data_IF_496580788092
#
_entry.id   IF_496580788092
#
_cell.length_a   1.000
_cell.length_b   1.000
_cell.length_c   1.000
_cell.angle_alpha   90.00
_cell.angle_beta   90.00
_cell.angle_gamma   90.00
#
_symmetry.space_group_name_H-M   'P 1'
#
loop_
_entity.id
_entity.type
_entity.pdbx_description
1 polymer ?
#
# COMPACT_ATOMS: atom_id res chain seq x y z
N UNK A 1 -7.56 -9.21 -28.22
CA UNK A 1 -6.48 -8.56 -28.29
C UNK A 1 -6.08 -8.62 -29.89
N UNK A 2 -5.76 -7.34 -29.70
CA UNK A 2 -4.95 -7.05 -31.52
C UNK A 2 -3.79 -6.05 -30.82
N UNK A 3 -2.33 -6.72 -31.45
CA UNK A 3 -1.10 -6.06 -31.93
C UNK A 3 -1.49 -5.40 -32.70
N UNK A 4 -0.75 -4.20 -32.92
CA UNK A 4 -0.48 -3.27 -34.13
C UNK A 4 0.26 -2.57 -33.93
N UNK A 5 1.33 -3.11 -34.78
CA UNK A 5 2.82 -2.36 -34.96
C UNK A 5 2.24 -1.80 -36.59
N UNK A 6 1.96 -0.18 -35.95
CA UNK A 6 1.78 0.67 -36.37
C UNK A 6 3.18 1.42 -37.27
N UNK A 7 4.36 1.47 -36.90
CA UNK A 7 5.94 1.79 -37.68
C UNK A 7 6.65 0.86 -37.18
N UNK A 8 8.03 1.06 -37.43
CA UNK A 8 9.16 -0.10 -37.55
C UNK A 8 9.63 0.80 -35.70
N UNK A 9 8.72 2.13 -35.15
CA UNK A 9 9.18 2.59 -34.02
C UNK A 9 7.93 3.07 -33.11
N UNK A 10 6.50 2.57 -33.75
CA UNK A 10 5.27 2.94 -32.91
C UNK A 10 4.80 1.66 -32.57
N UNK A 11 4.13 1.05 -31.30
CA UNK A 11 3.59 -0.38 -31.53
C UNK A 11 2.12 0.44 -30.56
N UNK A 12 1.13 -0.50 -31.04
CA UNK A 12 0.17 -0.38 -30.13
C UNK A 12 -0.71 -1.58 -29.48
N UNK A 13 -0.99 -2.04 -28.69
CA UNK A 13 -2.17 -3.33 -27.98
C UNK A 13 -3.23 -2.84 -27.83
N UNK A 14 -4.22 -3.17 -28.15
CA UNK A 14 -5.75 -2.93 -28.01
C UNK A 14 -6.25 -4.48 -27.23
N UNK A 15 -6.66 -4.30 -26.09
CA UNK A 15 -7.44 -5.46 -25.56
C UNK A 15 -9.11 -4.62 -25.13
N UNK A 16 -10.04 -5.61 -25.19
CA UNK A 16 -10.85 -5.80 -24.78
C UNK A 16 -12.05 -6.95 -23.91
N UNK A 17 -12.13 -7.22 -23.18
CA UNK A 17 -12.18 -8.36 -21.96
C UNK A 17 -13.71 -7.77 -21.61
N UNK A 18 -14.46 -9.54 -21.65
CA UNK A 18 -15.90 -8.97 -21.12
C UNK A 18 -16.14 -10.01 -20.32
N UNK A 19 -16.44 -9.88 -19.14
CA UNK A 19 -16.93 -10.61 -18.08
C UNK A 19 -18.56 -10.66 -17.49
N UNK A 20 -19.10 -11.82 -17.32
CA UNK A 20 -20.50 -11.68 -16.65
C UNK A 20 -20.70 -12.85 -15.56
N UNK A 21 -20.65 -12.31 -14.25
CA UNK A 21 -20.71 -12.78 -12.91
C UNK A 21 -21.96 -13.30 -12.78
N UNK A 22 -23.22 -13.43 -13.92
CA UNK A 22 -25.14 -13.81 -13.91
C UNK A 22 -25.55 -12.76 -13.19
N UNK A 23 -25.37 -12.14 -12.65
CA UNK A 23 -26.07 -10.86 -11.63
C UNK A 23 -25.11 -9.29 -11.72
N UNK A 24 -24.14 -9.57 -12.51
CA UNK A 24 -23.02 -8.14 -12.89
C UNK A 24 -22.27 -8.58 -13.96
N UNK A 25 -22.23 -7.53 -14.93
CA UNK A 25 -21.31 -7.94 -16.23
C UNK A 25 -20.46 -6.49 -15.98
N UNK A 26 -18.99 -6.74 -16.98
CA UNK A 26 -18.05 -6.08 -17.42
C UNK A 26 -17.48 -6.04 -18.47
N UNK A 27 -17.23 -4.25 -19.33
CA UNK A 27 -16.54 -4.55 -20.52
C UNK A 27 -14.80 -3.83 -19.78
N UNK A 28 -13.87 -4.11 -20.00
CA UNK A 28 -13.06 -3.82 -19.95
C UNK A 28 -11.99 -3.25 -20.68
N UNK A 29 -11.48 -2.02 -21.40
CA UNK A 29 -10.67 -1.87 -22.35
C UNK A 29 -9.35 -1.77 -22.05
N UNK A 30 -8.44 -2.33 -22.63
CA UNK A 30 -6.79 -1.38 -22.60
C UNK A 30 -6.66 -1.20 -23.40
N UNK A 31 -5.41 -0.10 -23.13
CA UNK A 31 -4.38 0.19 -24.37
C UNK A 31 -3.18 0.37 -24.06
N UNK A 32 -1.93 0.03 -24.58
CA UNK A 32 -0.66 0.30 -24.91
C UNK A 32 0.04 0.42 -25.34
N UNK A 33 0.48 1.46 -25.71
CA UNK A 33 1.40 2.25 -26.68
C UNK A 33 2.82 2.30 -26.54
N UNK A 34 3.61 1.64 -27.01
CA UNK A 34 5.21 2.13 -27.24
C UNK A 34 5.93 2.82 -28.34
N UNK A 35 6.48 3.97 -27.82
CA UNK A 35 7.00 4.49 -28.87
C UNK A 35 8.59 5.00 -28.64
N UNK A 36 9.44 4.36 -29.80
CA UNK A 36 11.03 4.70 -29.81
C UNK A 36 11.46 5.21 -30.39
N UNK A 37 11.20 6.37 -30.35
CA UNK A 37 11.47 7.69 -31.42
C UNK A 37 13.31 7.70 -31.83
N UNK A 38 13.79 7.49 -31.15
CA UNK A 38 15.63 7.26 -31.23
C UNK A 38 15.79 5.80 -30.40
N UNK A 39 16.63 5.36 -30.93
CA UNK A 39 17.43 3.84 -30.50
C UNK A 39 17.32 3.94 -29.08
N UNK A 40 17.56 4.88 -28.58
CA UNK A 40 18.29 5.19 -27.03
C UNK A 40 16.83 5.75 -25.96
N UNK A 41 15.68 6.28 -26.89
CA UNK A 41 14.51 6.33 -26.03
C UNK A 41 12.68 5.51 -26.19
N UNK A 42 12.50 4.82 -25.00
CA UNK A 42 11.16 4.22 -25.37
C UNK A 42 10.34 5.16 -24.69
N UNK A 43 9.72 5.42 -25.17
CA UNK A 43 7.81 6.21 -24.53
C UNK A 43 6.96 5.02 -24.44
N UNK A 44 6.52 5.08 -22.80
CA UNK A 44 5.31 3.83 -23.31
C UNK A 44 4.13 4.67 -22.06
N UNK A 45 3.10 3.95 -22.32
CA UNK A 45 1.76 4.51 -21.92
C UNK A 45 0.85 3.33 -22.25
N UNK A 46 0.18 3.15 -20.60
CA UNK A 46 -0.75 2.00 -20.60
C UNK A 46 -1.73 2.74 -19.94
N UNK A 47 -3.76 2.47 -20.71
CA UNK A 47 -4.50 3.06 -20.24
C UNK A 47 -5.43 1.85 -19.92
N UNK A 48 -6.52 1.57 -19.21
CA UNK A 48 -6.99 0.63 -19.17
C UNK A 48 -8.26 0.50 -17.79
N UNK A 49 -9.12 -0.21 -17.87
CA UNK A 49 -10.36 -0.58 -16.55
C UNK A 49 -10.17 -1.79 -16.23
N UNK A 50 -10.43 -2.14 -15.27
CA UNK A 50 -10.57 -3.06 -14.34
C UNK A 50 -11.64 -3.78 -13.37
N UNK A 51 -11.94 -5.10 -12.86
CA UNK A 51 -13.35 -4.93 -12.20
C UNK A 51 -12.75 -6.14 -11.43
N UNK A 52 -13.01 -5.92 -10.43
CA UNK A 52 -13.50 -7.30 -9.16
C UNK A 52 -15.30 -7.58 -8.66
N UNK A 53 -15.58 -8.68 -9.29
CA UNK A 53 -16.73 -9.09 -8.47
C UNK A 53 -16.51 -9.39 -6.74
N UNK A 54 -17.77 -9.52 -6.47
CA UNK A 54 -17.64 -9.83 -4.61
C UNK A 54 -17.49 -11.34 -4.77
N UNK A 55 -16.86 -11.28 -3.81
CA UNK A 55 -15.94 -12.81 -3.12
C UNK A 55 -17.71 -13.36 -2.56
N UNK A 56 -17.37 -14.38 -2.69
CA UNK A 56 -18.62 -15.49 -2.20
C UNK A 56 -18.82 -15.61 -0.47
N UNK A 57 -17.68 -14.88 0.13
CA UNK A 57 -17.69 -14.91 1.47
C UNK A 57 -17.96 -13.24 1.84
N UNK A 58 -18.05 -12.04 0.95
CA UNK A 58 -18.38 -11.12 1.40
C UNK A 58 -19.73 -10.51 0.65
N UNK A 59 -20.57 -11.97 -0.17
CA UNK A 59 -21.87 -11.80 -0.34
C UNK A 59 -22.83 -12.49 0.40
N UNK A 60 -21.81 -13.79 1.42
CA UNK A 60 -22.66 -14.69 2.29
C UNK A 60 -22.90 -14.09 3.59
N UNK A 61 -24.53 -14.37 3.59
CA UNK A 61 -25.43 -13.71 4.80
C UNK A 61 -24.77 -14.60 6.33
N UNK A 62 -23.75 -15.59 6.30
CA UNK A 62 -22.67 -15.83 6.97
C UNK A 62 -21.89 -14.88 7.75
N UNK A 63 -22.52 -15.00 8.93
CA UNK A 63 -21.59 -14.21 10.09
C UNK A 63 -20.47 -14.74 11.76
N UNK A 64 -19.73 -13.39 11.35
CA UNK A 64 -18.49 -14.07 12.11
C UNK A 64 -18.30 -12.73 12.85
N UNK A 65 -18.04 -13.20 14.23
CA UNK A 65 -17.83 -12.24 15.22
C UNK A 65 -16.62 -12.41 15.86
N UNK A 66 -16.38 -11.34 16.27
CA UNK A 66 -14.53 -10.74 16.65
C UNK A 66 -15.05 -9.73 17.74
N UNK A 67 -14.03 -9.69 18.99
CA UNK A 67 -14.35 -8.55 20.18
C UNK A 67 -13.28 -7.73 19.31
N UNK A 68 -13.60 -6.12 19.75
CA UNK A 68 -13.11 -5.13 19.09
C UNK A 68 -13.38 -4.12 19.95
N UNK A 69 -12.16 -3.37 20.58
CA UNK A 69 -12.33 -2.61 21.31
C UNK A 69 -12.78 -1.00 20.53
N UNK A 70 -13.88 -0.77 21.64
CA UNK A 70 -14.88 0.55 21.48
C UNK A 70 -14.63 1.24 22.39
N UNK A 71 -14.34 2.95 21.88
CA UNK A 71 -14.17 4.04 22.73
C UNK A 71 -15.12 4.50 23.50
N UNK A 72 -16.24 4.36 23.00
CA UNK A 72 -17.48 4.97 23.64
C UNK A 72 -17.75 3.65 25.33
N UNK A 73 -17.64 2.56 24.84
CA UNK A 73 -17.52 1.95 26.01
C UNK A 73 -16.53 1.64 27.14
N UNK A 74 -15.21 1.93 26.26
CA UNK A 74 -14.19 1.91 27.18
C UNK A 74 -13.65 0.11 27.69
N UNK A 75 -14.24 -0.28 27.02
CA UNK A 75 -14.03 -2.20 26.30
C UNK A 75 -14.04 -3.13 25.00
N UNK A 76 -13.85 -3.87 25.08
CA UNK A 76 -14.12 -4.62 24.46
C UNK A 76 -15.73 -5.47 23.92
N UNK A 77 -16.11 -4.93 22.88
CA UNK A 77 -17.32 -5.21 22.47
C UNK A 77 -17.61 -6.57 21.08
N UNK A 78 -18.42 -7.02 21.11
CA UNK A 78 -18.83 -7.99 19.92
C UNK A 78 -19.20 -7.18 18.69
N UNK A 79 -18.33 -7.25 17.53
CA UNK A 79 -18.32 -6.88 16.50
C UNK A 79 -18.92 -8.06 15.08
N UNK A 80 -19.74 -8.24 14.09
CA UNK A 80 -20.62 -9.09 13.69
C UNK A 80 -19.94 -8.79 12.16
N UNK A 81 -19.42 -9.23 11.53
CA UNK A 81 -19.02 -9.57 10.16
C UNK A 81 -19.77 -10.16 9.72
N UNK A 82 -20.65 -9.08 8.47
CA UNK A 82 -21.72 -10.10 8.02
C UNK A 82 -21.79 -9.64 6.48
N UNK A 83 -21.87 -10.31 5.17
CA UNK A 83 -21.92 -10.35 3.66
C UNK A 83 -23.14 -9.55 3.32
N UNK A 84 -22.82 -8.85 2.25
CA UNK A 84 -23.97 -8.25 1.78
C UNK A 84 -23.97 -8.63 0.33
N UNK A 85 -25.08 -9.55 -0.11
CA UNK A 85 -25.35 -9.82 -1.41
C UNK A 85 -25.86 -8.61 -2.56
N UNK A 86 -25.94 -6.97 -2.21
CA UNK A 86 -26.33 -6.15 -3.20
C UNK A 86 -24.69 -5.46 -3.35
N UNK A 87 -23.50 -6.49 -3.43
CA UNK A 87 -22.33 -5.31 -3.54
C UNK A 87 -22.19 -5.11 -5.22
N UNK A 88 -21.65 -3.98 -5.39
CA UNK A 88 -21.82 -3.46 -6.86
C UNK A 88 -19.83 -4.29 -6.87
N UNK A 89 -19.80 -4.11 -8.49
CA UNK A 89 -18.51 -4.89 -8.72
C UNK A 89 -17.55 -3.93 -8.11
N UNK A 90 -16.14 -3.85 -7.95
CA UNK A 90 -15.34 -2.81 -7.67
C UNK A 90 -14.59 -2.10 -9.13
N UNK A 91 -14.49 -1.25 -9.13
CA UNK A 91 -13.48 -0.75 -10.66
C UNK A 91 -12.54 -0.15 -10.52
N UNK A 92 -11.72 -0.22 -11.22
CA UNK A 92 -10.47 0.63 -11.47
C UNK A 92 -10.42 1.08 -12.67
N UNK A 93 -9.57 2.60 -12.67
CA UNK A 93 -9.34 3.04 -13.83
C UNK A 93 -8.00 3.50 -13.75
N UNK A 94 -7.16 3.01 -14.78
CA UNK A 94 -5.31 3.15 -14.26
C UNK A 94 -5.07 3.46 -15.67
N UNK A 95 -4.08 4.55 -15.37
CA UNK A 95 -3.03 4.77 -16.27
C UNK A 95 -1.63 5.11 -16.07
N UNK A 96 -0.66 4.27 -16.72
CA UNK A 96 1.01 4.69 -16.49
C UNK A 96 1.45 5.03 -17.74
N UNK A 97 2.23 6.72 -17.17
CA UNK A 97 3.08 6.79 -18.60
C UNK A 97 4.40 6.77 -18.47
N UNK A 98 5.34 6.59 -18.83
CA UNK A 98 7.02 6.55 -18.37
C UNK A 98 8.15 6.40 -19.91
N UNK A 99 8.81 6.48 -19.61
CA UNK A 99 10.16 6.47 -20.72
C UNK A 99 10.98 5.40 -19.48
N UNK A 100 12.08 4.58 -20.79
CA UNK A 100 13.09 4.18 -20.98
C UNK A 100 14.23 4.74 -21.43
N UNK A 101 15.38 4.97 -20.84
CA UNK A 101 16.11 5.65 -21.70
C UNK A 101 17.73 4.52 -21.46
N UNK A 102 18.84 4.53 -22.41
CA UNK A 102 19.99 4.03 -22.79
C UNK A 102 20.52 4.98 -23.22
N UNK A 103 21.91 5.43 -22.66
CA UNK A 103 22.74 6.65 -22.75
C UNK A 103 24.55 6.28 -22.51
N UNK A 104 24.98 6.68 -22.76
CA UNK A 104 26.47 6.92 -22.69
C UNK A 104 27.09 5.28 -23.16
N UNK A 105 26.75 4.76 -24.06
CA UNK A 105 27.44 3.57 -25.10
C UNK A 105 26.97 2.39 -23.75
N UNK A 106 25.50 2.72 -23.67
CA UNK A 106 24.80 1.83 -22.52
C UNK A 106 24.89 1.42 -21.51
N UNK A 107 26.07 1.97 -20.87
CA UNK A 107 26.00 2.08 -19.72
C UNK A 107 24.83 2.47 -19.08
N UNK A 108 24.59 3.19 -18.98
CA UNK A 108 23.31 3.92 -18.37
C UNK A 108 21.87 3.27 -18.89
N UNK A 109 20.81 3.11 -17.87
CA UNK A 109 19.80 2.67 -17.94
C UNK A 109 18.64 3.59 -17.13
N UNK A 110 18.08 4.23 -17.35
CA UNK A 110 17.10 5.04 -16.39
C UNK A 110 15.55 4.92 -17.15
N UNK A 111 14.88 4.93 -16.16
CA UNK A 111 13.31 4.19 -16.29
C UNK A 111 12.58 5.84 -15.37
N UNK A 112 11.50 6.56 -15.33
CA UNK A 112 10.85 6.83 -14.97
C UNK A 112 9.28 6.47 -15.28
N UNK A 113 8.05 6.30 -14.60
CA UNK A 113 6.78 6.03 -15.00
C UNK A 113 5.81 7.23 -13.46
N UNK A 114 4.93 7.71 -14.01
CA UNK A 114 4.10 8.29 -13.92
C UNK A 114 2.74 6.88 -13.53
N UNK A 115 2.17 6.86 -12.40
CA UNK A 115 0.98 5.95 -12.36
C UNK A 115 -0.01 6.47 -11.56
N UNK A 116 -0.93 6.07 -11.92
CA UNK A 116 -2.27 6.64 -11.46
C UNK A 116 -3.51 5.35 -11.64
N UNK A 117 -3.99 5.47 -10.22
CA UNK A 117 -5.04 4.44 -9.61
C UNK A 117 -6.42 5.73 -9.12
N UNK A 118 -7.69 5.23 -10.26
CA UNK A 118 -8.92 5.84 -9.39
C UNK A 118 -9.69 4.54 -9.08
N UNK A 119 -9.43 4.35 -7.91
CA UNK A 119 -11.10 3.10 -7.30
C UNK A 119 -11.97 3.57 -7.37
N UNK A 120 -13.03 3.10 -7.32
CA UNK A 120 -14.64 3.11 -7.53
C UNK A 120 -15.40 1.79 -7.19
N UNK A 121 -16.13 2.38 -5.87
CA UNK A 121 -17.00 0.75 -5.32
C UNK A 121 -16.03 0.19 -4.77
N UNK A 122 -14.62 0.22 -4.34
CA UNK A 122 -14.05 -0.84 -3.59
C UNK A 122 -14.85 -1.58 -2.62
N UNK A 123 -14.95 -2.98 -2.24
CA UNK A 123 -15.63 -4.26 -1.35
C UNK A 123 -14.75 -4.05 0.43
N UNK A 124 -14.89 -3.21 1.00
CA UNK A 124 -14.48 -3.00 2.63
C UNK A 124 -15.71 -3.57 3.54
N UNK A 125 -14.97 -3.72 4.72
CA UNK A 125 -15.30 -3.64 5.86
C UNK A 125 -15.37 -2.13 6.25
N UNK A 126 -17.17 -2.36 6.90
CA UNK A 126 -17.08 -0.99 7.70
C UNK A 126 -16.61 -0.86 8.69
N UNK A 127 -15.80 0.08 9.31
CA UNK A 127 -15.21 0.16 10.28
C UNK A 127 -15.91 0.48 11.47
N UNK A 128 -16.20 -0.47 12.16
CA UNK A 128 -17.02 -0.51 13.71
C UNK A 128 -16.88 0.84 14.61
N UNK A 129 -15.61 1.59 14.43
CA UNK A 129 -15.09 2.20 15.36
C UNK A 129 -16.02 3.62 15.20
N UNK A 130 -16.01 4.09 13.55
CA UNK A 130 -16.88 4.87 12.75
C UNK A 130 -18.29 4.99 12.82
N UNK A 131 -18.94 3.87 12.84
CA UNK A 131 -20.16 3.72 13.25
C UNK A 131 -20.46 4.33 14.34
N UNK A 132 -19.61 3.89 15.24
CA UNK A 132 -19.77 4.44 17.00
C UNK A 132 -19.75 5.93 16.90
N UNK A 133 -18.85 6.29 16.47
CA UNK A 133 -18.83 7.88 16.40
C UNK A 133 -19.81 8.44 15.57
N UNK A 134 -20.25 8.21 14.59
CA UNK A 134 -21.71 8.41 14.40
C UNK A 134 -22.50 8.14 15.03
N UNK A 135 -23.02 7.04 15.71
CA UNK A 135 -23.85 7.13 16.93
C UNK A 135 -23.90 8.20 17.99
N UNK A 136 -22.60 7.86 18.34
CA UNK A 136 -21.94 9.33 19.51
C UNK A 136 -22.46 10.23 19.36
N UNK A 137 -22.39 10.41 18.00
CA UNK A 137 -22.48 12.08 17.29
C UNK A 137 -24.19 12.81 17.33
N UNK A 138 -25.55 11.49 17.36
CA UNK A 138 -26.57 12.09 17.52
C UNK A 138 -27.09 12.50 16.07
N UNK A 139 -28.21 12.79 16.41
CA UNK A 139 -29.04 13.44 14.72
C UNK A 139 -29.37 12.44 13.92
N UNK A 140 -28.78 12.99 12.30
CA UNK A 140 -28.81 12.25 11.04
C UNK A 140 -27.66 11.50 11.35
N UNK A 141 -26.62 11.55 11.36
CA UNK A 141 -25.84 10.81 11.87
C UNK A 141 -25.85 9.48 12.63
N UNK A 142 -26.35 9.85 14.09
CA UNK A 142 -27.20 8.59 14.38
C UNK A 142 -28.27 7.42 13.72
N UNK A 143 -29.25 8.66 13.24
CA UNK A 143 -29.94 7.48 12.70
C UNK A 143 -29.29 6.35 11.49
N UNK A 144 -28.48 6.85 10.83
CA UNK A 144 -28.25 6.45 9.66
C UNK A 144 -26.98 4.97 10.07
N UNK A 145 -27.08 4.82 11.24
CA UNK A 145 -26.22 3.55 11.76
C UNK A 145 -26.72 3.19 12.97
N UNK A 146 -27.88 3.68 13.36
CA UNK A 146 -28.72 3.29 14.48
C UNK A 146 -29.18 1.78 14.58
N UNK A 147 -29.58 1.28 12.93
CA UNK A 147 -29.77 -0.27 13.25
C UNK A 147 -28.91 -1.67 13.18
N UNK A 148 -27.45 -0.90 13.12
CA UNK A 148 -26.21 -1.63 13.57
C UNK A 148 -25.78 -1.88 14.92
N UNK A 149 -26.67 -1.35 15.50
CA UNK A 149 -25.97 -0.69 16.78
C UNK A 149 -26.84 -0.88 17.58
N UNK A 150 -26.72 -1.84 18.69
CA UNK A 150 -26.66 -2.60 19.54
C UNK A 150 -26.50 -2.25 21.14
N UNK A 151 -27.47 -2.01 21.86
CA UNK A 151 -26.86 -1.50 23.63
C UNK A 151 -28.34 -1.79 24.49
N UNK A 152 -27.68 -1.21 25.87
CA UNK A 152 -28.75 -1.70 26.59
C UNK A 152 -28.56 -2.81 27.45
N UNK A 153 -29.65 -3.35 27.95
CA UNK A 153 -29.83 -4.51 28.80
C UNK A 153 -30.11 -5.69 28.29
N UNK A 154 -30.99 -5.18 26.79
CA UNK A 154 -31.84 -6.11 26.34
C UNK A 154 -31.45 -6.54 24.54
N UNK A 155 -30.20 -5.44 24.49
CA UNK A 155 -29.39 -5.63 22.72
C UNK A 155 -30.31 -5.24 21.80
N UNK A 156 -30.64 -4.10 22.59
CA UNK A 156 -32.24 -3.13 21.40
C UNK A 156 -31.19 -1.87 20.59
N UNK A 157 -31.55 -1.79 18.96
CA UNK A 157 -31.10 -0.97 17.86
C UNK A 157 -31.75 0.27 17.84
N UNK A 158 -33.06 0.71 18.93
CA UNK A 158 -33.99 1.34 18.80
C UNK A 158 -33.21 3.12 18.56
N UNK A 159 -31.99 3.09 19.34
CA UNK A 159 -31.29 4.14 19.43
C UNK A 159 -32.09 4.93 21.00
N UNK A 160 -32.37 4.12 21.59
CA UNK A 160 -32.59 4.69 23.07
C UNK A 160 -32.17 4.25 24.45
N UNK A 161 -30.63 4.08 23.96
CA UNK A 161 -29.26 3.83 24.76
C UNK A 161 -28.39 5.07 24.52
N UNK A 162 -27.41 5.35 25.73
CA UNK A 162 -26.14 5.63 25.29
C UNK A 162 -25.12 4.96 24.95
N UNK A 163 -24.31 5.93 24.06
CA UNK A 163 -23.52 4.86 23.06
C UNK A 163 -22.44 4.24 24.06
N UNK A 164 -22.47 4.69 25.60
CA UNK A 164 -21.20 3.79 26.32
C UNK A 164 -22.04 2.46 26.82
N UNK A 165 -23.04 2.27 26.66
CA UNK A 165 -23.87 1.12 26.74
C UNK A 165 -23.96 -0.14 26.19
N UNK A 166 -23.36 0.36 24.54
CA UNK A 166 -23.32 -0.67 23.61
C UNK A 166 -22.73 -1.78 24.08
N UNK A 167 -23.27 -2.96 23.41
CA UNK A 167 -23.47 -4.46 23.31
C UNK A 167 -22.54 -4.89 22.17
N UNK A 168 -23.17 -4.99 21.32
CA UNK A 168 -23.03 -5.36 20.12
C UNK A 168 -22.84 -4.64 18.39
N UNK A 169 -22.30 -4.83 17.62
CA UNK A 169 -22.11 -3.95 16.47
C UNK A 169 -22.28 -4.77 15.55
N UNK A 170 -22.91 -4.81 14.40
CA UNK A 170 -22.94 -5.12 13.04
C UNK A 170 -22.35 -4.18 12.00
N UNK A 171 -21.13 -4.94 11.40
CA UNK A 171 -20.24 -3.94 10.55
C UNK A 171 -20.04 -4.97 9.20
N UNK A 172 -20.75 -4.22 8.15
CA UNK A 172 -21.73 -5.18 6.66
C UNK A 172 -20.11 -5.08 5.71
N UNK A 173 -20.01 -6.14 4.81
CA UNK A 173 -19.43 -5.30 3.58
C UNK A 173 -20.08 -4.49 2.61
N UNK A 174 -19.33 -3.78 2.74
CA UNK A 174 -20.06 -2.58 1.20
C UNK A 174 -19.34 -1.75 0.51
N UNK A 175 -19.75 -1.55 -0.82
CA UNK A 175 -18.51 -0.63 -1.62
C UNK A 175 -18.44 0.90 -0.17
N UNK A 176 -17.07 0.75 -0.50
CA UNK A 176 -16.71 1.58 0.47
C UNK A 176 -16.10 3.19 -0.75
N UNK A 177 -15.95 3.99 0.19
CA UNK A 177 -15.57 5.68 -0.66
C UNK A 177 -14.78 5.05 -2.06
N UNK A 178 -14.49 6.01 -2.66
CA UNK A 178 -13.37 6.12 -3.66
C UNK A 178 -12.13 6.51 -3.53
N UNK A 179 -11.19 5.67 -3.94
CA UNK A 179 -9.24 5.79 -3.46
C UNK A 179 -8.96 6.59 -4.88
N UNK A 180 -7.75 7.28 -4.48
CA UNK A 180 -7.26 7.80 -5.81
C UNK A 180 -5.73 7.38 -5.20
N UNK A 181 -4.77 6.82 -5.76
CA UNK A 181 -3.29 6.52 -5.80
C UNK A 181 -2.25 7.03 -6.69
N UNK A 182 -1.46 7.76 -6.51
CA UNK A 182 -0.60 8.54 -7.58
C UNK A 182 0.80 8.50 -7.56
N UNK A 183 1.42 8.64 -8.22
CA UNK A 183 3.01 8.80 -7.50
C UNK A 183 3.97 8.23 -8.96
N UNK A 184 5.26 8.41 -8.74
CA UNK A 184 6.07 8.07 -9.72
C UNK A 184 7.26 6.67 -9.04
N UNK A 185 7.91 5.81 -10.01
CA UNK A 185 8.96 4.95 -9.66
C UNK A 185 10.55 5.77 -10.59
N UNK A 186 11.13 5.89 -10.09
CA UNK A 186 12.43 6.11 -10.82
C UNK A 186 13.26 4.90 -10.54
N UNK A 187 13.55 4.67 -11.56
CA UNK A 187 15.05 3.91 -11.51
C UNK A 187 16.15 3.86 -12.60
N UNK A 188 17.37 3.95 -12.25
CA UNK A 188 19.00 4.23 -12.45
C UNK A 188 19.55 3.28 -12.36
N UNK A 189 19.90 2.58 -13.31
CA UNK A 189 21.44 2.54 -13.04
C UNK A 189 22.83 2.34 -14.35
N UNK A 190 23.70 2.46 -13.75
CA UNK A 190 24.87 2.64 -14.35
C UNK A 190 25.76 1.10 -14.19
N UNK A 191 26.57 0.58 -15.20
CA UNK A 191 27.20 -0.80 -15.88
C UNK A 191 28.39 -0.61 -16.52
N UNK A 192 29.71 -0.33 -15.39
CA UNK A 192 30.60 -0.64 -16.81
C UNK A 192 31.93 -1.33 -16.61
N UNK A 193 32.58 -1.36 -17.33
CA UNK A 193 34.24 -2.21 -16.91
C UNK A 193 34.53 -0.91 -15.86
N UNK A 194 35.45 -1.81 -14.75
CA UNK A 194 36.06 -1.04 -13.45
C UNK A 194 37.31 -2.16 -13.47
N UNK A 195 38.47 -1.51 -13.24
CA UNK A 195 40.01 -2.60 -12.97
C UNK A 195 39.69 -4.03 -14.26
N UNK A 196 39.86 -4.97 -12.84
CA UNK A 196 39.09 -6.37 -13.22
C UNK A 196 38.26 -7.11 -13.48
N UNK A 197 37.05 -6.21 -13.29
CA UNK A 197 35.71 -6.43 -12.74
C UNK A 197 35.17 -5.89 -13.51
N UNK A 198 33.35 -5.65 -13.05
CA UNK A 198 32.44 -4.80 -13.81
C UNK A 198 32.07 -4.47 -12.31
N UNK A 199 31.09 -2.88 -11.97
CA UNK A 199 31.36 -2.27 -11.29
C UNK A 199 29.66 -1.97 -12.20
N UNK A 200 28.16 -2.20 -10.61
CA UNK A 200 27.27 -1.32 -10.98
C UNK A 200 26.70 -0.96 -10.24
N UNK A 201 26.20 0.67 -10.60
CA UNK A 201 25.45 0.94 -9.40
C UNK A 201 23.94 1.84 -10.14
N UNK A 202 23.12 1.74 -8.50
CA UNK A 202 21.61 2.22 -9.00
C UNK A 202 20.73 3.27 -8.03
N UNK A 203 20.05 3.64 -8.13
CA UNK A 203 18.85 3.87 -7.48
C UNK A 203 17.60 3.43 -7.90
N UNK A 204 16.58 3.30 -6.74
CA UNK A 204 15.26 2.48 -6.98
C UNK A 204 14.77 3.74 -5.99
N UNK A 205 13.53 4.23 -6.86
CA UNK A 205 13.09 5.13 -5.88
C UNK A 205 11.40 5.08 -6.08
N UNK A 206 10.55 5.17 -4.72
CA UNK A 206 9.65 5.25 -5.22
C UNK A 206 8.72 6.22 -4.41
N UNK A 207 7.99 7.49 -5.17
CA UNK A 207 7.48 8.56 -4.26
C UNK A 207 6.02 8.45 -4.72
N UNK A 208 5.22 7.87 -3.54
CA UNK A 208 3.64 8.20 -3.54
C UNK A 208 2.95 9.65 -3.13
N UNK A 209 2.66 10.20 -4.26
CA UNK A 209 2.16 11.58 -4.67
C UNK A 209 1.30 11.62 -3.47
N UNK A 210 -0.10 11.01 -3.36
CA UNK A 210 -1.19 10.69 -3.02
C UNK A 210 -1.71 9.64 -2.81
N UNK A 211 -2.37 9.00 -2.03
CA UNK A 211 -3.19 8.01 -1.59
C UNK A 211 -4.22 8.73 -1.11
N UNK A 212 -5.71 9.05 -1.08
CA UNK A 212 -6.50 9.65 -0.58
C UNK A 212 -7.34 8.71 -0.84
N UNK A 213 -8.62 8.83 0.26
CA UNK A 213 -9.85 8.28 0.23
C UNK A 213 -11.19 9.03 0.69
N UNK A 214 -12.17 9.21 -0.15
CA UNK A 214 -13.20 9.88 0.20
C UNK A 214 -14.15 10.00 1.37
N UNK A 215 -14.75 10.44 1.56
CA UNK A 215 -15.87 10.31 3.37
C UNK A 215 -16.71 9.03 2.60
N UNK A 216 -17.03 8.65 4.03
CA UNK A 216 -17.74 7.40 3.73
C UNK A 216 -18.71 7.87 4.29
N UNK A 217 -20.36 7.79 2.76
CA UNK A 217 -21.24 8.19 3.62
C UNK A 217 -22.58 7.26 3.30
N UNK A 218 -23.63 7.05 4.65
CA UNK A 218 -24.63 6.23 4.10
C UNK A 218 -25.84 7.04 4.01
N UNK A 219 -26.41 7.38 2.56
CA UNK A 219 -27.28 7.80 1.96
C UNK A 219 -26.33 9.30 2.04
N UNK A 220 -27.55 10.16 2.35
CA UNK A 220 -27.05 11.69 2.31
C UNK A 220 -26.43 11.84 3.41
N UNK A 221 -26.04 10.84 4.69
CA UNK A 221 -25.20 11.45 5.80
C UNK A 221 -23.65 10.88 5.76
N UNK A 222 -22.78 12.10 5.50
CA UNK A 222 -21.30 11.42 6.19
C UNK A 222 -21.50 10.70 7.21
N UNK A 223 -20.75 9.37 7.42
CA UNK A 223 -20.43 8.44 8.55
C UNK A 223 -18.62 8.63 8.96
N UNK A 224 -17.96 9.01 8.03
CA UNK A 224 -16.40 9.40 8.18
C UNK A 224 -16.16 10.55 6.74
N UNK A 225 -15.25 11.17 7.62
CA UNK A 225 -14.32 12.05 6.86
C UNK A 225 -13.62 11.78 5.81
N UNK A 226 -13.45 12.29 4.20
CA UNK A 226 -11.99 12.05 4.08
C UNK A 226 -10.95 11.73 4.35
N UNK A 227 -9.99 11.44 4.02
CA UNK A 227 -8.45 11.37 4.87
C UNK A 227 -7.43 10.79 3.35
N UNK A 228 -6.39 11.21 3.37
CA UNK A 228 -5.13 11.15 3.24
C UNK A 228 -4.10 10.49 3.39
N UNK A 229 -3.55 9.05 3.08
CA UNK A 229 -3.05 8.08 3.44
C UNK A 229 -1.25 8.18 3.16
N UNK A 230 -1.18 8.59 2.26
CA UNK A 230 0.78 9.27 2.05
C UNK A 230 1.09 9.82 2.86
N UNK A 231 2.24 9.70 3.31
CA UNK A 231 2.85 10.60 4.63
C UNK A 231 1.86 10.78 6.01
N UNK A 232 1.18 9.42 5.76
CA UNK A 232 0.95 9.71 7.01
C UNK A 232 0.88 7.97 7.91
N UNK A 233 0.79 7.90 9.06
CA UNK A 233 0.31 6.49 10.31
C UNK A 233 -1.49 6.63 10.87
N UNK A 234 -2.25 5.91 10.31
CA UNK A 234 -3.24 6.23 11.21
C UNK A 234 -3.76 4.89 11.49
N UNK A 235 -4.00 4.65 11.95
CA UNK A 235 -4.84 3.49 12.66
C UNK A 235 -6.27 2.86 12.75
N UNK A 236 -6.73 4.05 12.77
CA UNK A 236 -8.33 3.99 12.58
C UNK A 236 -9.12 4.44 10.87
N UNK A 237 -7.86 4.40 10.08
CA UNK A 237 -7.93 4.65 8.85
C UNK A 237 -7.79 2.82 8.15
N UNK A 238 -8.14 2.55 6.99
CA UNK A 238 -7.98 1.25 6.17
C UNK A 238 -6.83 1.15 5.99
N UNK A 239 -5.95 2.41 5.44
CA UNK A 239 -4.60 2.66 4.95
C UNK A 239 -3.63 1.81 6.14
N UNK A 240 -2.93 1.20 5.75
CA UNK A 240 -1.63 0.73 6.53
C UNK A 240 -0.67 2.53 6.31
N UNK A 241 0.22 2.27 7.24
CA UNK A 241 1.77 3.45 7.32
C UNK A 241 2.10 3.60 5.80
N UNK A 242 2.28 4.47 5.29
CA UNK A 242 2.49 4.87 3.89
C UNK A 242 3.65 5.79 4.18
N UNK A 243 4.88 5.79 4.20
CA UNK A 243 5.90 6.77 3.59
C UNK A 243 5.58 7.35 3.03
N UNK A 244 5.86 8.24 1.86
CA UNK A 244 5.65 9.45 1.10
C UNK A 244 6.99 9.04 -0.31
N UNK A 245 8.17 8.16 0.44
CA UNK A 245 9.36 8.00 -0.15
C UNK A 245 9.61 7.06 0.21
N UNK A 246 10.73 5.43 -0.65
CA UNK A 246 10.85 4.71 -0.07
C UNK A 246 12.47 4.40 -1.55
N UNK A 247 13.21 4.34 -1.22
CA UNK A 247 14.95 4.40 -2.08
C UNK A 247 15.51 3.59 -1.83
N UNK A 248 16.30 2.89 -2.41
CA UNK A 248 17.59 2.02 -2.36
C UNK A 248 18.67 2.63 -3.14
N UNK A 249 20.01 2.84 -3.05
CA UNK A 249 20.82 2.90 -3.91
C UNK A 249 21.70 1.66 -3.54
N UNK A 250 22.36 1.04 -4.49
CA UNK A 250 23.02 0.04 -4.41
C UNK A 250 24.24 0.64 -5.39
N UNK A 251 25.44 -0.30 -4.72
CA UNK A 251 26.35 -0.14 -5.53
C UNK A 251 27.17 -2.41 -5.54
N UNK A 252 27.49 -2.53 -6.83
CA UNK A 252 28.10 -4.39 -6.65
C UNK A 252 28.78 -3.83 -7.91
N UNK A 253 30.26 -4.94 -7.21
CA UNK A 253 31.54 -5.26 -8.07
C UNK A 253 31.56 -7.00 -7.84
N UNK A 254 31.81 -6.86 -9.62
CA UNK A 254 32.35 -8.07 -9.79
C UNK A 254 33.33 -8.65 -10.00
N UNK A 255 34.51 -9.34 -9.22
CA UNK A 255 35.75 -9.54 -9.97
C UNK A 255 36.07 -11.30 -10.09
N UNK A 256 36.25 -11.35 -10.94
CA UNK A 256 36.52 -13.24 -10.92
C UNK A 256 35.19 -14.16 -10.38
N UNK A 257 35.71 -14.81 -9.28
CA UNK A 257 34.98 -15.35 -8.10
C UNK A 257 34.19 -14.95 -7.00
N UNK A 258 34.75 -13.43 -7.08
CA UNK A 258 33.73 -12.55 -5.91
C UNK A 258 33.12 -11.26 -6.74
N UNK A 259 32.18 -11.13 -5.95
CA UNK A 259 30.91 -10.31 -5.87
C UNK A 259 31.02 -9.64 -4.41
N UNK A 260 30.92 -7.99 -4.43
CA UNK A 260 30.21 -7.45 -3.12
C UNK A 260 29.70 -6.35 -3.75
N UNK A 261 28.31 -6.77 -2.70
CA UNK A 261 27.40 -6.15 -3.05
C UNK A 261 26.79 -4.95 -1.95
N UNK A 262 26.95 -3.67 -1.91
CA UNK A 262 26.42 -2.96 -0.92
C UNK A 262 25.04 -2.03 -1.52
N UNK A 263 24.24 -1.77 -0.01
CA UNK A 263 23.10 -1.17 -0.38
C UNK A 263 22.69 -0.12 0.56
N UNK A 264 22.08 1.27 0.29
CA UNK A 264 21.39 2.18 1.29
C UNK A 264 20.12 1.83 1.16
N UNK A 265 18.99 1.63 2.24
CA UNK A 265 17.84 1.75 2.28
C UNK A 265 17.29 3.32 2.87
N UNK A 266 16.14 3.66 2.11
CA UNK A 266 15.76 5.35 3.03
C UNK A 266 14.50 5.13 2.98
N UNK A 267 13.45 5.70 3.68
CA UNK A 267 12.52 5.28 3.97
C UNK A 267 12.30 6.91 4.55
N UNK A 268 11.73 7.86 3.87
CA UNK A 268 11.09 9.53 4.45
C UNK A 268 10.41 9.35 5.90
N UNK A 269 10.15 10.06 6.50
CA UNK A 269 9.98 10.43 7.38
C UNK A 269 7.68 10.73 7.29
N UNK A 270 7.22 10.56 8.30
CA UNK A 270 6.02 10.52 7.88
C UNK A 270 5.23 10.69 9.09
N UNK A 271 3.96 11.31 9.11
CA UNK A 271 3.27 11.87 10.54
C UNK A 271 2.06 10.26 10.87
N UNK A 272 2.73 10.59 12.10
CA UNK A 272 1.55 9.81 13.37
C UNK A 272 0.48 10.64 13.58
N UNK A 273 -0.91 10.30 12.87
CA UNK A 273 -2.14 11.00 13.22
C UNK A 273 -3.00 9.70 14.11
N UNK A 274 -2.43 8.55 14.72
CA UNK A 274 -2.94 7.54 15.19
C UNK A 274 -4.12 7.98 16.64
N UNK A 275 -3.68 9.22 16.77
CA UNK A 275 -4.49 9.95 17.94
C UNK A 275 -5.79 10.50 17.71
N UNK A 276 -6.69 9.56 18.40
CA UNK A 276 -7.70 10.85 18.19
C UNK A 276 -8.28 12.21 18.67
N UNK A 277 -7.54 12.55 19.24
CA UNK A 277 -6.98 14.21 19.86
C UNK A 277 -7.32 14.77 18.97
N UNK A 278 -8.20 15.78 18.23
CA UNK A 278 -8.46 17.02 17.72
C UNK A 278 -6.64 17.85 17.87
N UNK A 279 -6.31 18.29 16.75
CA UNK A 279 -5.05 19.04 17.17
C UNK A 279 -3.84 17.99 17.22
N UNK A 280 -3.20 17.09 16.62
CA UNK A 280 -2.25 16.75 16.83
C UNK A 280 -1.05 17.94 16.00
N UNK A 281 -0.92 18.69 16.90
CA UNK A 281 0.10 19.63 16.95
C UNK A 281 0.96 19.73 17.76
N UNK A 282 2.23 18.67 17.51
CA UNK A 282 3.64 19.10 18.23
C UNK A 282 4.10 19.16 19.55
N UNK A 283 4.46 18.23 19.74
CA UNK A 283 5.60 17.90 21.13
C UNK A 283 4.43 17.65 22.33
N UNK A 284 4.33 16.72 22.24
CA UNK A 284 3.23 16.04 23.91
C UNK A 284 4.35 14.63 23.92
N UNK A 285 5.14 15.38 25.35
CA UNK A 285 5.55 14.43 26.11
C UNK A 285 4.07 13.69 26.77
N UNK A 286 3.92 11.96 26.12
CA UNK A 286 2.88 11.69 26.97
C UNK A 286 1.66 11.83 26.26
N UNK A 287 1.77 12.08 25.09
CA UNK A 287 0.30 11.66 24.36
C UNK A 287 0.83 12.00 22.98
N UNK A 288 0.75 12.09 22.08
CA UNK A 288 1.19 12.07 20.71
C UNK A 288 0.81 12.15 19.44
N UNK A 289 1.21 12.95 18.64
CA UNK A 289 1.47 12.65 17.33
C UNK A 289 2.94 13.51 17.02
N UNK A 290 3.38 12.67 16.79
CA UNK A 290 4.77 12.04 16.59
C UNK A 290 4.92 12.04 14.92
N UNK A 291 5.82 12.72 14.22
CA UNK A 291 6.83 12.61 13.09
C UNK A 291 7.35 11.56 13.47
N UNK A 292 6.99 10.23 12.79
CA UNK A 292 8.04 9.06 12.69
C UNK A 292 9.40 9.76 11.87
N UNK A 293 10.54 9.74 12.23
CA UNK A 293 11.64 10.14 11.69
C UNK A 293 11.61 9.00 10.82
N UNK A 294 12.85 9.86 9.37
CA UNK A 294 13.44 9.12 8.78
C UNK A 294 14.21 7.86 9.13
N UNK A 295 14.13 6.88 8.55
CA UNK A 295 15.04 5.99 8.41
C UNK A 295 16.28 5.47 7.38
N UNK A 296 17.05 5.32 8.07
CA UNK A 296 18.02 4.56 6.58
C UNK A 296 19.20 3.55 7.32
N UNK A 297 19.18 2.70 6.43
CA UNK A 297 20.19 1.55 6.93
C UNK A 297 20.93 0.99 5.75
N UNK A 298 21.77 0.49 6.03
CA UNK A 298 23.23 0.03 4.94
C UNK A 298 23.41 -1.67 5.07
N UNK A 299 23.31 -1.86 3.93
CA UNK A 299 23.34 -3.81 4.14
C UNK A 299 24.81 -3.73 3.11
N UNK A 300 25.34 -5.04 3.80
CA UNK A 300 26.57 -5.37 2.76
C UNK A 300 26.79 -7.06 2.58
N UNK A 301 27.04 -7.44 1.11
CA UNK A 301 27.03 -8.94 0.86
C UNK A 301 28.16 -9.07 0.39
N UNK A 302 28.81 -10.23 0.69
CA UNK A 302 30.12 -10.51 0.06
C UNK A 302 29.73 -12.34 -0.53
N UNK A 303 29.91 -12.66 -1.59
CA UNK A 303 29.50 -13.52 -2.43
C UNK A 303 30.61 -14.36 -3.01
N UNK A 304 31.44 -15.47 -2.94
CA UNK A 304 32.21 -15.97 -3.23
C UNK A 304 31.82 -17.01 -4.36
N UNK A 305 31.89 -17.12 -5.38
CA UNK A 305 31.60 -18.59 -6.40
C UNK A 305 33.05 -19.64 -6.75
N UNK A 306 32.71 -20.29 -5.74
CA UNK A 306 34.08 -21.60 -6.05
C UNK A 306 33.76 -21.95 -7.67
N UNK A 307 33.04 -22.79 -7.90
CA UNK A 307 32.76 -22.67 -9.41
C UNK A 307 31.07 -22.87 -9.94
N UNK A 308 30.77 -22.97 -11.19
CA UNK A 308 29.48 -22.82 -11.69
C UNK A 308 28.45 -23.44 -11.12
N UNK A 309 29.21 -24.61 -9.74
CA UNK A 309 27.53 -25.05 -9.22
C UNK A 309 27.74 -24.43 -7.78
N UNK A 310 28.83 -23.82 -7.35
CA UNK A 310 29.03 -23.76 -5.52
C UNK A 310 28.99 -22.05 -5.50
N UNK A 311 28.18 -21.50 -4.23
CA UNK A 311 28.24 -19.86 -4.07
C UNK A 311 28.30 -20.22 -2.80
N UNK A 312 29.41 -19.44 -1.74
CA UNK A 312 29.52 -18.77 -0.73
C UNK A 312 28.93 -17.43 -0.24
N UNK A 313 27.99 -17.05 0.02
CA UNK A 313 27.42 -15.90 1.03
C UNK A 313 27.15 -15.20 1.96
N UNK A 314 27.93 -14.44 2.34
CA UNK A 314 27.81 -13.44 3.72
C UNK A 314 27.10 -12.12 3.93
N UNK A 315 26.17 -12.05 4.20
CA UNK A 315 25.46 -10.50 4.78
C UNK A 315 25.70 -10.17 5.81
N UNK A 316 25.43 -8.87 6.00
CA UNK A 316 25.55 -8.27 7.13
C UNK A 316 23.77 -7.25 6.69
N UNK A 317 23.10 -7.44 7.39
CA UNK A 317 22.12 -6.40 7.17
C UNK A 317 22.01 -5.33 8.43
N UNK A 318 21.35 -4.14 7.96
CA UNK A 318 21.85 -2.80 8.94
C UNK A 318 23.04 -2.71 9.89
N UNK A 319 23.81 -2.63 8.81
CA UNK A 319 25.54 -2.76 9.29
C UNK A 319 25.49 -1.57 10.26
N UNK A 320 24.88 -0.48 10.36
CA UNK A 320 24.96 0.69 11.08
C UNK A 320 24.52 0.66 12.52
N UNK A 321 23.39 -0.96 12.70
CA UNK A 321 22.38 -1.02 13.65
C UNK A 321 21.42 0.20 14.25
N UNK A 322 21.05 0.53 12.97
CA UNK A 322 19.65 1.84 13.20
C UNK A 322 18.71 0.81 13.75
N UNK A 323 18.22 1.74 15.14
CA UNK A 323 16.58 0.90 15.17
C UNK A 323 16.18 1.90 14.78
N UNK A 324 14.77 0.77 14.92
CA UNK A 324 13.14 1.70 13.78
C UNK A 324 13.33 2.82 14.72
N UNK A 325 12.41 4.00 14.05
CA UNK A 325 11.97 5.28 14.63
C UNK A 325 11.25 4.98 15.80
N UNK A 326 11.09 5.85 17.03
CA UNK A 326 9.89 5.48 18.35
C UNK A 326 8.78 5.87 17.72
N UNK A 327 7.82 5.25 18.04
CA UNK A 327 5.92 5.78 18.11
C UNK A 327 5.36 5.40 19.05
N UNK A 328 4.37 5.68 19.29
CA UNK A 328 3.50 5.64 20.29
C UNK A 328 2.22 4.47 19.97
N UNK A 329 2.89 3.26 20.43
CA UNK A 329 2.43 2.23 20.03
C UNK A 329 2.85 1.29 20.60
N UNK A 330 2.16 0.22 20.45
CA UNK A 330 2.24 -1.26 20.96
C UNK A 330 3.59 -1.74 21.29
N UNK A 331 4.16 -1.30 20.43
CA UNK A 331 5.53 -1.85 19.98
C UNK A 331 6.77 -0.80 20.23
N UNK A 332 6.34 0.45 20.30
CA UNK A 332 7.00 1.22 20.19
C UNK A 332 7.48 1.68 18.85
N UNK A 333 7.05 1.29 17.81
CA UNK A 333 8.34 1.32 16.14
C UNK A 333 6.74 1.45 15.97
N UNK A 334 6.47 1.78 14.33
CA UNK A 334 5.37 1.43 13.06
C UNK A 334 6.48 -0.28 12.96
N UNK A 335 5.52 -1.52 13.26
CA UNK A 335 5.91 -2.35 12.41
C UNK A 335 5.49 -2.89 11.63
N UNK A 336 4.71 -2.15 10.49
CA UNK A 336 4.10 -2.47 8.87
C UNK A 336 5.25 -2.11 8.05
N UNK A 337 5.90 -0.75 8.64
CA UNK A 337 6.72 -0.52 7.56
C UNK A 337 8.41 -0.69 8.03
N UNK A 338 8.47 -1.04 9.24
CA UNK A 338 10.21 -1.00 9.85
C UNK A 338 10.74 -2.38 10.51
N UNK A 339 11.33 -2.82 10.63
CA UNK A 339 11.86 -4.27 11.29
C UNK A 339 13.19 -3.75 12.23
N UNK A 340 12.28 -4.70 13.42
CA UNK A 340 12.94 -4.84 14.88
C UNK A 340 14.31 -5.02 15.12
N UNK A 341 14.58 -5.76 14.01
CA UNK A 341 15.89 -6.78 13.67
C UNK A 341 17.06 -5.59 13.75
N UNK A 342 17.72 -4.81 14.54
CA UNK A 342 18.97 -4.27 14.58
C UNK A 342 20.18 -5.27 13.72
N UNK A 343 21.67 -5.31 13.82
CA UNK A 343 22.56 -5.60 12.59
C UNK A 343 21.72 -6.85 13.02
N UNK A 344 21.80 -8.20 11.90
CA UNK A 344 21.93 -9.37 11.81
C UNK A 344 22.92 -10.25 10.81
N UNK A 345 23.52 -11.35 10.46
CA UNK A 345 24.09 -11.41 10.38
C UNK A 345 23.69 -12.86 9.36
N UNK A 346 24.06 -13.08 8.39
CA UNK A 346 23.40 -14.34 7.24
C UNK A 346 24.33 -14.94 6.51
N UNK A 347 24.32 -16.39 6.66
CA UNK A 347 25.52 -16.78 5.67
C UNK A 347 24.50 -17.92 4.94
N UNK A 348 25.06 -18.34 3.89
CA UNK A 348 24.68 -18.62 2.60
C UNK A 348 25.14 -19.84 1.69
N UNK A 349 24.91 -20.95 1.69
CA UNK A 349 25.21 -21.51 0.69
C UNK A 349 24.34 -22.18 -0.38
N UNK A 350 24.39 -22.29 -1.95
CA UNK A 350 23.83 -22.18 -3.00
C UNK A 350 24.56 -23.66 -3.82
N UNK A 351 24.08 -24.43 -3.92
CA UNK A 351 24.33 -25.73 -4.86
C UNK A 351 23.65 -25.65 -6.22
N UNK A 352 24.08 -25.78 -7.42
CA UNK A 352 23.19 -25.83 -8.53
C UNK A 352 23.43 -26.96 -9.21
N UNK A 353 22.60 -27.85 -9.37
CA UNK A 353 22.40 -29.59 -9.82
C UNK A 353 22.41 -29.31 -11.90
N UNK A 354 23.47 -29.52 -12.17
CA UNK A 354 22.95 -29.54 -13.76
C UNK A 354 22.39 -30.62 -14.25
#
# INVERSE_FOLDING_TARGET
EFALPITDTFDMQLALRYEDYGTKDSIDPKVVMRWTPIDALTLRFTGQTTFRAAHPDETSATRVTALQYVNQAGAFKAVDLTGNANLDPEEATTFNVGFVTDFGDDRWIATLDYYDFDFKNPIITENHQQLMDAYAAGGASKAAVQSQIYGGTSLQNDGSFAASSVGRITANYVNGPATTVNGVDLYIKFEDDYANGVIAAGLEANYVAKYSVDAYMKGAVQVAANYECSGFFNINNPCRPMPEIKGKFFLNYTEDQHNFYGAINYISSYDDRRSTKAGCSETLVGGVCTEIAAHTTVDATYTYSWDDQFDLSFSVYNLTDELPPFTVWEMNYDAYTHSPLGRFFKAGFTYRMQ
#
